data_IF_281978216308
#
_entry.id   IF_281978216308
#
_cell.length_a   1.000
_cell.length_b   1.000
_cell.length_c   1.000
_cell.angle_alpha   90.00
_cell.angle_beta   90.00
_cell.angle_gamma   90.00
#
_symmetry.space_group_name_H-M   'P 1'
#
loop_
_entity.id
_entity.type
_entity.pdbx_description
1 polymer ?
#
# COMPACT_ATOMS: atom_id res chain seq x y z
N UNK A 1 6.65 -20.83 4.66
CA UNK A 1 7.35 -19.95 4.03
C UNK A 1 6.07 -18.44 4.46
N UNK A 2 6.67 -17.34 5.01
CA UNK A 2 5.55 -16.09 4.85
C UNK A 2 5.79 -15.72 3.71
N UNK A 3 4.76 -14.99 3.06
CA UNK A 3 4.40 -14.14 1.85
C UNK A 3 4.32 -13.05 2.43
N UNK A 4 5.49 -12.18 2.48
CA UNK A 4 4.48 -10.88 2.73
C UNK A 4 4.37 -9.98 1.32
N UNK A 5 3.04 -8.95 1.46
CA UNK A 5 2.74 -8.28 0.18
C UNK A 5 2.35 -6.73 0.79
N UNK A 6 3.55 -5.75 0.03
CA UNK A 6 3.54 -4.65 0.93
C UNK A 6 2.88 -3.39 0.03
N UNK A 7 1.57 -2.93 0.18
CA UNK A 7 1.01 -2.43 -0.63
C UNK A 7 1.70 -1.07 -0.32
N UNK A 8 1.98 -0.39 -1.49
CA UNK A 8 3.08 0.60 -1.55
C UNK A 8 2.43 2.01 -2.06
N UNK A 9 2.18 2.94 -1.61
CA UNK A 9 1.25 4.15 -2.01
C UNK A 9 2.46 5.22 -1.82
N UNK A 10 3.66 4.80 -1.18
CA UNK A 10 4.32 5.92 -1.23
C UNK A 10 3.93 7.46 -0.02
N UNK A 11 3.08 6.89 0.82
CA UNK A 11 2.17 7.78 1.77
C UNK A 11 2.01 7.42 2.87
N UNK A 12 1.88 8.27 3.64
CA UNK A 12 1.13 7.72 5.30
C UNK A 12 -0.67 7.27 4.82
N UNK A 13 -0.98 6.53 3.84
CA UNK A 13 -2.66 6.51 3.44
C UNK A 13 -3.56 7.37 4.04
N UNK A 14 -3.59 5.85 5.72
CA UNK A 14 -4.45 6.43 6.27
C UNK A 14 -4.72 8.15 6.64
N UNK A 15 -3.50 8.35 7.09
CA UNK A 15 -3.60 10.10 7.55
C UNK A 15 -3.87 11.27 6.22
N UNK A 16 -3.03 10.85 5.13
CA UNK A 16 -3.03 11.21 3.60
C UNK A 16 -4.52 11.59 3.16
N UNK A 17 -5.30 10.29 3.45
CA UNK A 17 -6.62 10.26 3.11
C UNK A 17 -7.39 11.60 4.01
N UNK A 18 -7.41 11.44 5.21
CA UNK A 18 -7.98 12.35 6.48
C UNK A 18 -7.73 13.69 5.79
N UNK A 19 -6.17 14.17 5.48
CA UNK A 19 -5.68 15.38 5.26
C UNK A 19 -6.32 15.89 3.50
N UNK A 20 -6.48 14.74 2.67
CA UNK A 20 -7.06 14.90 1.66
C UNK A 20 -8.67 15.69 1.72
N UNK A 21 -9.39 14.74 2.54
CA UNK A 21 -10.50 14.80 2.47
C UNK A 21 -11.33 16.02 3.24
N UNK A 22 -10.37 16.53 4.85
CA UNK A 22 -11.07 17.69 5.82
C UNK A 22 -9.64 18.87 6.11
N UNK A 23 -8.93 18.35 5.52
CA UNK A 23 -7.82 19.68 5.79
C UNK A 23 -7.15 20.47 4.44
N UNK A 24 -7.83 20.61 3.28
CA UNK A 24 -7.58 21.05 2.35
C UNK A 24 -6.37 20.76 1.24
N UNK A 25 -6.37 19.70 1.48
CA UNK A 25 -5.05 18.74 0.97
C UNK A 25 -4.16 19.48 1.58
N UNK A 26 -3.91 19.86 2.94
CA UNK A 26 -2.38 20.36 3.09
C UNK A 26 -1.84 19.15 3.86
N UNK A 27 -0.81 18.37 3.32
CA UNK A 27 -0.07 17.29 3.55
C UNK A 27 1.18 17.82 4.58
N UNK A 28 0.38 17.50 5.88
CA UNK A 28 1.68 17.79 7.11
C UNK A 28 2.19 15.82 7.33
N UNK A 29 3.62 16.09 6.72
CA UNK A 29 4.69 14.84 7.09
C UNK A 29 4.05 13.22 6.40
N UNK A 30 2.84 13.76 6.04
CA UNK A 30 2.35 12.29 5.01
C UNK A 30 2.95 12.01 4.06
N UNK A 31 3.82 12.79 3.19
CA UNK A 31 4.32 12.53 1.78
C UNK A 31 6.23 12.26 2.26
N UNK A 32 6.41 11.00 3.04
CA UNK A 32 7.55 10.77 3.38
C UNK A 32 9.27 10.78 2.52
N UNK A 33 8.30 10.67 0.97
CA UNK A 33 9.43 10.88 -0.10
C UNK A 33 10.48 9.69 0.21
N UNK A 34 10.45 8.26 0.51
CA UNK A 34 10.97 7.12 0.99
C UNK A 34 11.52 6.69 -0.40
N UNK A 35 12.70 6.83 -0.33
CA UNK A 35 13.36 5.99 -1.43
C UNK A 35 14.02 4.18 -1.45
N UNK A 36 13.40 3.93 -0.51
CA UNK A 36 13.54 2.22 -0.02
C UNK A 36 13.09 1.09 -1.16
N UNK A 37 13.96 0.66 -1.41
CA UNK A 37 13.87 -0.64 -2.51
C UNK A 37 13.49 -1.38 -1.06
N UNK A 38 12.39 -2.08 -1.53
CA UNK A 38 12.24 -3.47 -0.72
C UNK A 38 12.18 -4.74 -0.86
N UNK A 39 12.22 -4.82 -2.78
CA UNK A 39 12.77 -6.17 -3.27
C UNK A 39 14.46 -6.50 -2.62
N UNK A 40 15.54 -5.44 -2.77
CA UNK A 40 16.46 -5.35 -2.29
C UNK A 40 16.79 -5.49 -0.73
N UNK A 41 15.95 -5.16 0.00
CA UNK A 41 15.93 -4.82 1.41
C UNK A 41 15.66 -6.57 1.52
N UNK A 42 14.72 -7.20 0.62
CA UNK A 42 14.20 -8.79 0.92
C UNK A 42 15.23 -9.42 0.83
N UNK A 43 16.00 -9.05 -0.57
CA UNK A 43 17.40 -10.36 -0.90
C UNK A 43 18.70 -9.88 -0.07
N UNK A 44 18.37 -8.54 0.64
CA UNK A 44 19.90 -8.60 1.76
C UNK A 44 19.91 -9.63 3.09
N UNK A 45 18.45 -9.86 3.35
CA UNK A 45 17.69 -10.50 4.89
C UNK A 45 17.58 -11.91 4.10
N UNK A 46 17.98 -12.37 3.34
CA UNK A 46 17.87 -13.88 2.64
C UNK A 46 16.82 -14.09 1.69
N UNK A 47 15.42 -13.37 1.76
CA UNK A 47 14.46 -13.71 1.46
C UNK A 47 14.46 -13.41 -0.07
N UNK A 48 13.22 -13.63 -0.66
CA UNK A 48 13.34 -13.12 -2.45
C UNK A 48 12.22 -12.32 -2.29
N UNK A 49 12.45 -11.58 -3.26
CA UNK A 49 11.90 -10.11 -3.56
C UNK A 49 11.11 -10.05 -4.87
N UNK A 50 9.93 -9.61 -4.82
CA UNK A 50 9.37 -9.46 -6.53
C UNK A 50 8.58 -7.96 -6.16
N UNK A 51 9.06 -7.22 -7.22
CA UNK A 51 7.93 -5.89 -7.59
C UNK A 51 6.66 -5.84 -9.06
N UNK A 52 5.69 -5.39 -8.49
CA UNK A 52 4.68 -5.44 -9.52
C UNK A 52 3.80 -3.80 -9.28
N UNK A 53 3.83 -3.53 -10.53
CA UNK A 53 3.31 -2.26 -10.81
C UNK A 53 1.65 -2.36 -11.56
N UNK A 54 1.33 -3.88 -11.55
CA UNK A 54 -0.10 -3.93 -12.76
C UNK A 54 -0.49 -4.63 -11.43
N UNK A 55 -1.94 -5.16 -12.39
CA UNK A 55 -2.60 -6.10 -11.28
C UNK A 55 -2.18 -7.67 -11.94
N UNK A 56 -1.87 -7.81 -13.56
CA UNK A 56 -1.37 -9.12 -14.01
C UNK A 56 0.59 -8.84 -13.73
N UNK A 57 1.45 -8.42 -13.21
CA UNK A 57 2.48 -8.32 -12.73
C UNK A 57 2.04 -8.90 -11.31
N UNK A 58 1.26 -8.44 -10.53
CA UNK A 58 0.78 -8.88 -9.07
C UNK A 58 0.79 -10.52 -9.22
N UNK A 59 -0.50 -10.56 -9.94
CA UNK A 59 -0.86 -12.12 -9.88
C UNK A 59 0.39 -13.26 -10.41
N UNK A 60 1.26 -12.73 -11.40
CA UNK A 60 2.50 -13.13 -11.66
C UNK A 60 3.56 -13.55 -10.48
N UNK A 61 3.54 -12.61 -9.87
CA UNK A 61 4.82 -12.33 -8.92
C UNK A 61 4.05 -13.25 -7.28
N UNK A 62 2.98 -13.44 -7.24
CA UNK A 62 2.50 -14.08 -6.09
C UNK A 62 1.83 -15.61 -6.65
N UNK A 63 2.15 -15.73 -7.83
CA UNK A 63 2.23 -17.49 -8.28
C UNK A 63 3.57 -17.80 -8.25
N UNK A 64 4.73 -17.03 -8.56
CA UNK A 64 5.96 -17.50 -8.13
C UNK A 64 5.97 -17.48 -6.63
N UNK A 65 5.57 -16.51 -5.78
CA UNK A 65 5.54 -16.70 -4.44
C UNK A 65 5.43 -17.76 -3.84
N UNK A 66 4.37 -18.43 -4.14
CA UNK A 66 3.49 -19.38 -3.79
C UNK A 66 4.43 -21.06 -4.19
N UNK A 67 5.59 -20.82 -5.17
CA UNK A 67 5.99 -22.06 -5.04
C UNK A 67 7.18 -21.51 -5.08
N UNK A 68 7.86 -20.89 -3.88
CA UNK A 68 9.28 -20.64 -2.77
C UNK A 68 8.83 -21.30 -1.54
N UNK A 69 10.07 -21.92 -1.97
CA UNK A 69 10.39 -22.64 -0.23
C UNK A 69 10.90 -21.57 0.68
N UNK A 70 11.05 -20.05 0.63
CA UNK A 70 11.60 -19.60 1.38
C UNK A 70 10.67 -18.40 1.69
N UNK A 71 11.30 -17.33 2.61
CA UNK A 71 10.09 -16.21 2.64
C UNK A 71 10.36 -14.99 1.34
N UNK A 72 9.12 -14.56 1.17
CA UNK A 72 9.12 -13.72 0.05
C UNK A 72 8.47 -12.47 0.07
N UNK A 73 8.96 -11.60 -0.11
CA UNK A 73 8.32 -9.88 -0.31
C UNK A 73 7.95 -9.80 -1.63
N UNK A 74 6.85 -9.04 -1.97
CA UNK A 74 6.11 -8.58 -3.05
C UNK A 74 5.83 -7.51 -2.61
N UNK A 75 6.74 -5.80 -3.38
CA UNK A 75 5.97 -4.85 -3.55
C UNK A 75 5.54 -4.34 -4.56
N UNK A 76 3.73 -4.02 -3.70
CA UNK A 76 2.90 -4.08 -5.05
C UNK A 76 2.72 -2.17 -4.72
N UNK A 77 3.16 -2.04 -6.31
CA UNK A 77 2.62 -0.38 -6.06
C UNK A 77 0.81 -0.45 -6.25
N UNK A 78 0.52 1.03 -5.50
CA UNK A 78 -0.68 1.12 -5.60
C UNK A 78 -1.05 2.61 -5.76
N UNK A 79 -2.36 3.17 -6.15
CA UNK A 79 -2.52 4.39 -6.34
C UNK A 79 -1.96 5.31 -4.76
N UNK A 80 -1.81 6.37 -4.87
CA UNK A 80 -1.52 7.60 -3.29
C UNK A 80 -3.24 7.43 -3.00
N UNK A 81 -3.93 8.02 -4.25
CA UNK A 81 -4.84 8.65 -3.83
C UNK A 81 -6.15 7.99 -3.97
N UNK A 82 -5.81 6.18 -3.55
CA UNK A 82 -7.31 5.49 -3.48
C UNK A 82 -7.48 5.88 -2.06
N UNK A 83 -8.77 5.52 -1.50
CA UNK A 83 -9.30 5.73 -0.56
C UNK A 83 -10.15 4.50 -0.10
N UNK A 84 -9.82 4.29 1.32
CA UNK A 84 -10.85 3.63 1.80
C UNK A 84 -12.69 4.12 2.05
N UNK A 85 -13.60 3.77 0.97
CA UNK A 85 -14.54 3.95 1.43
C UNK A 85 -15.41 2.38 1.35
N UNK A 86 -17.21 2.45 2.01
CA UNK A 86 -17.35 4.01 2.58
C UNK A 86 -16.80 4.09 3.82
N UNK A 87 -17.26 5.54 3.92
CA UNK A 87 -16.28 6.39 5.19
C UNK A 87 -17.22 7.32 5.49
N UNK A 88 -17.87 7.06 7.00
CA UNK A 88 -18.72 7.90 8.01
C UNK A 88 -17.33 9.40 8.61
N UNK A 89 -17.72 10.09 8.77
CA UNK A 89 -17.18 11.08 9.38
C UNK A 89 -17.03 10.76 10.69
N UNK A 90 -16.11 11.30 11.48
CA UNK A 90 -16.02 11.73 13.09
C UNK A 90 -17.44 12.44 13.54
N UNK A 91 -17.53 11.50 14.59
CA UNK A 91 -19.07 12.40 14.92
C UNK A 91 -20.34 12.01 13.46
N UNK A 92 -20.42 11.68 12.37
CA UNK A 92 -21.47 11.18 11.79
C UNK A 92 -22.21 10.37 11.92
N UNK A 93 -23.16 9.57 11.60
CA UNK A 93 -24.19 8.61 11.71
C UNK A 93 -24.08 8.28 9.97
N UNK A 94 -24.68 7.14 9.91
CA UNK A 94 -25.06 6.30 8.57
C UNK A 94 -25.40 6.73 7.63
N UNK A 95 -25.87 8.18 8.11
CA UNK A 95 -27.07 9.16 6.89
C UNK A 95 -25.52 9.52 6.31
N UNK A 96 -24.47 10.16 7.19
CA UNK A 96 -23.73 10.97 6.61
C UNK A 96 -21.93 10.22 5.40
N UNK A 97 -22.65 8.75 5.05
CA UNK A 97 -21.78 8.38 4.76
C UNK A 97 -21.45 8.45 3.22
N UNK A 98 -20.12 8.64 3.22
CA UNK A 98 -19.29 9.42 2.11
C UNK A 98 -19.35 7.82 1.27
N UNK A 99 -19.52 7.71 0.06
CA UNK A 99 -19.33 6.61 -0.91
C UNK A 99 -18.48 6.38 -2.22
N UNK A 100 -18.12 8.35 -2.25
CA UNK A 100 -17.59 8.41 -3.35
C UNK A 100 -16.41 9.31 -2.71
#
# INVERSE_FOLDING_TARGET
>A
PIITVIFNNKVLGMVYQWQSQFYGQRYSATVPERKTDFVRMAEAFGAKGYSADTLSEFEECYRKALSEKGPVWIDCAIDKDARVLPMIPGGGTVEDMITE
#
